data_IF_390356775167
#
_entry.id   IF_390356775167
#
_cell.length_a   1.000
_cell.length_b   1.000
_cell.length_c   1.000
_cell.angle_alpha   90.00
_cell.angle_beta   90.00
_cell.angle_gamma   90.00
#
_symmetry.space_group_name_H-M   'P 1'
#
loop_
_entity.id
_entity.type
_entity.pdbx_description
1 polymer ?
#
# COMPACT_ATOMS: atom_id res chain seq x y z
N UNK A 1 -0.20 -2.20 -23.56
CA UNK A 1 -0.68 -3.05 -22.59
C UNK A 1 -0.10 -4.80 -22.93
N UNK A 2 1.36 -4.65 -22.58
CA UNK A 2 1.83 -6.34 -22.81
C UNK A 2 1.72 -6.62 -21.18
N UNK A 3 1.30 -7.66 -20.09
CA UNK A 3 0.79 -7.94 -19.26
C UNK A 3 2.54 -8.92 -18.58
N UNK A 4 2.48 -8.57 -17.54
CA UNK A 4 3.28 -9.65 -16.63
C UNK A 4 2.52 -10.84 -15.97
N UNK A 5 3.13 -12.70 -16.84
CA UNK A 5 2.21 -13.30 -15.96
C UNK A 5 3.52 -14.00 -15.80
N UNK A 6 2.54 -15.36 -14.63
CA UNK A 6 4.01 -16.14 -14.02
C UNK A 6 3.59 -16.36 -12.92
N UNK A 7 4.74 -16.42 -12.11
CA UNK A 7 4.58 -17.19 -10.43
C UNK A 7 5.66 -16.44 -9.90
N UNK A 8 5.73 -16.30 -8.86
CA UNK A 8 6.72 -15.97 -7.54
C UNK A 8 5.69 -16.45 -6.29
N UNK A 9 7.15 -17.42 -5.56
CA UNK A 9 6.46 -17.93 -4.27
C UNK A 9 8.07 -18.14 -3.41
N UNK A 10 7.35 -17.82 -2.35
CA UNK A 10 8.36 -18.44 -1.42
C UNK A 10 8.04 -18.73 0.09
N UNK A 11 8.84 -19.01 0.87
CA UNK A 11 8.57 -19.55 2.28
C UNK A 11 9.42 -18.35 3.20
N UNK A 12 8.20 -17.60 3.70
CA UNK A 12 8.86 -16.35 4.70
C UNK A 12 8.55 -16.33 5.79
N UNK A 13 9.51 -16.46 7.12
CA UNK A 13 9.29 -16.32 8.49
C UNK A 13 9.59 -15.17 8.82
N UNK A 14 8.53 -14.67 9.87
CA UNK A 14 8.28 -13.30 10.02
C UNK A 14 7.66 -13.44 11.65
N UNK A 15 8.56 -13.26 12.81
CA UNK A 15 8.22 -13.21 13.94
C UNK A 15 7.09 -12.66 14.30
N UNK A 16 7.31 -11.26 13.65
CA UNK A 16 6.10 -10.05 14.10
C UNK A 16 4.88 -10.28 13.41
N UNK A 17 4.38 -11.51 12.61
CA UNK A 17 2.98 -12.16 12.40
C UNK A 17 2.60 -13.48 13.34
N UNK A 18 1.48 -13.47 12.91
CA UNK A 18 1.19 -14.75 13.21
C UNK A 18 -0.24 -15.15 12.10
N UNK A 19 0.18 -16.74 11.69
CA UNK A 19 1.34 -17.68 12.43
C UNK A 19 3.01 -16.57 11.69
N UNK A 20 4.04 -17.02 12.30
CA UNK A 20 5.42 -16.77 12.21
C UNK A 20 5.99 -17.09 10.63
N UNK A 21 5.15 -17.94 9.97
CA UNK A 21 5.81 -18.94 8.91
C UNK A 21 4.45 -18.28 8.00
N UNK A 22 4.80 -17.95 6.86
CA UNK A 22 3.77 -18.15 5.46
C UNK A 22 4.49 -18.52 4.10
N UNK A 23 3.53 -19.15 3.76
CA UNK A 23 4.03 -19.90 2.45
C UNK A 23 3.51 -18.71 1.27
N UNK A 24 4.67 -17.48 0.98
CA UNK A 24 3.65 -16.59 -0.35
C UNK A 24 3.85 -17.67 -1.87
N UNK A 25 2.48 -16.80 -1.94
CA UNK A 25 1.99 -17.06 -3.66
C UNK A 25 1.84 -15.84 -3.75
N UNK A 26 2.72 -15.09 -5.15
CA UNK A 26 1.81 -14.03 -5.89
C UNK A 26 0.42 -13.94 -6.69
N UNK A 27 -0.07 -13.37 -6.51
CA UNK A 27 -1.34 -12.95 -6.95
C UNK A 27 -0.98 -12.91 -8.54
N UNK A 28 -1.49 -13.69 -9.50
CA UNK A 28 -1.29 -13.91 -10.99
C UNK A 28 -1.84 -12.68 -11.63
N UNK A 29 -2.56 -11.90 -11.26
CA UNK A 29 -3.07 -10.18 -12.03
C UNK A 29 -2.01 -9.70 -11.08
N UNK A 30 -1.18 -9.65 -10.48
CA UNK A 30 0.13 -8.43 -9.66
C UNK A 30 1.01 -8.96 -9.49
N UNK A 31 1.37 -9.49 -10.31
CA UNK A 31 2.67 -9.51 -10.64
C UNK A 31 2.98 -8.69 -11.72
N UNK A 32 4.30 -8.27 -11.69
CA UNK A 32 4.75 -7.11 -12.66
C UNK A 32 6.57 -7.55 -12.77
N UNK A 33 7.08 -7.05 -14.29
CA UNK A 33 8.44 -7.36 -14.50
C UNK A 33 8.51 -5.73 -15.83
N UNK A 34 9.57 -5.21 -15.78
CA UNK A 34 9.40 -4.12 -16.05
C UNK A 34 10.88 -3.41 -16.30
N UNK A 35 11.14 -2.71 -17.16
CA UNK A 35 12.62 -1.52 -17.21
C UNK A 35 12.40 -0.26 -17.18
N UNK A 36 13.25 0.28 -16.03
CA UNK A 36 13.28 1.73 -15.80
C UNK A 36 14.88 2.03 -16.29
N UNK A 37 15.17 2.59 -17.61
CA UNK A 37 16.46 3.05 -17.76
C UNK A 37 17.07 1.70 -18.01
N UNK A 38 17.99 1.01 -17.48
CA UNK A 38 18.91 -0.41 -17.09
C UNK A 38 18.44 -0.81 -16.78
N UNK A 39 17.64 -0.60 -15.36
CA UNK A 39 16.94 -1.72 -14.31
C UNK A 39 15.89 -2.21 -14.42
N UNK A 40 16.48 -4.16 -14.26
CA UNK A 40 14.83 -4.63 -14.51
C UNK A 40 14.32 -4.50 -12.78
N UNK A 41 13.06 -4.15 -12.94
CA UNK A 41 12.00 -4.43 -11.91
C UNK A 41 11.23 -5.38 -11.34
N UNK A 42 10.98 -5.85 -10.43
CA UNK A 42 10.33 -7.00 -10.59
C UNK A 42 9.41 -6.76 -9.14
N UNK A 43 7.70 -6.95 -9.17
CA UNK A 43 7.36 -6.52 -7.77
C UNK A 43 6.25 -7.96 -8.24
N UNK A 44 5.84 -8.32 -6.60
CA UNK A 44 5.29 -9.87 -6.47
C UNK A 44 4.41 -9.68 -5.51
N UNK A 45 3.03 -9.47 -5.28
CA UNK A 45 2.24 -9.16 -4.36
C UNK A 45 0.95 -10.36 -4.35
N UNK A 46 0.86 -10.41 -2.84
CA UNK A 46 -0.25 -11.25 -2.01
C UNK A 46 -1.20 -10.84 -1.36
N UNK A 47 -2.24 -11.15 -1.62
CA UNK A 47 -3.49 -10.40 -1.25
C UNK A 47 -3.50 -11.56 0.56
N UNK A 48 -3.72 -11.07 1.33
CA UNK A 48 -3.41 -11.83 2.74
C UNK A 48 -5.12 -11.77 3.01
N UNK A 49 -5.85 -10.33 3.07
CA UNK A 49 -7.91 -10.65 3.21
C UNK A 49 -8.24 -9.58 2.24
N UNK A 50 -9.33 -9.56 3.14
CA UNK A 50 -10.27 -8.68 2.20
C UNK A 50 -10.22 -7.38 2.21
N UNK A 51 -8.70 -6.60 3.17
CA UNK A 51 -8.40 -5.48 3.35
C UNK A 51 -8.18 -5.22 2.23
N UNK A 52 -8.04 -3.77 1.51
CA UNK A 52 -7.00 -2.79 0.31
C UNK A 52 -5.84 -2.76 0.52
N UNK A 53 -4.87 -2.83 1.96
CA UNK A 53 -4.07 -2.90 2.67
C UNK A 53 -3.52 -4.18 3.55
N UNK A 54 -4.56 -5.31 2.84
CA UNK A 54 -3.84 -6.74 3.89
C UNK A 54 -3.39 -6.99 2.71
N UNK A 55 -2.20 -6.86 2.56
CA UNK A 55 -1.36 -7.62 0.89
C UNK A 55 0.37 -7.70 1.77
N UNK A 56 1.32 -8.19 1.33
CA UNK A 56 2.75 -8.34 1.60
C UNK A 56 3.00 -8.48 0.17
N UNK A 57 4.31 -8.49 -0.31
CA UNK A 57 4.87 -8.21 -1.16
C UNK A 57 6.39 -8.15 -1.28
N UNK A 58 7.17 -8.08 -2.66
CA UNK A 58 8.71 -8.22 -2.83
C UNK A 58 8.33 -7.35 -3.80
N UNK A 59 9.65 -6.26 -3.65
CA UNK A 59 10.09 -5.38 -4.68
C UNK A 59 11.54 -5.56 -5.12
N UNK A 60 12.32 -5.58 -6.33
CA UNK A 60 13.27 -6.24 -6.41
C UNK A 60 13.77 -5.57 -7.78
N UNK A 61 15.12 -4.99 -7.54
CA UNK A 61 15.45 -4.05 -8.67
C UNK A 61 16.85 -4.75 -8.95
N UNK A 62 17.09 -4.88 -10.06
CA UNK A 62 18.56 -5.29 -10.96
C UNK A 62 19.06 -4.45 -11.67
N UNK A 63 19.65 -4.11 -11.78
CA UNK A 63 20.61 -2.95 -12.73
C UNK A 63 21.85 -4.73 -13.43
N UNK A 64 21.63 -3.86 -14.62
CA UNK A 64 22.65 -4.57 -15.78
C UNK A 64 22.57 -5.99 -15.97
N UNK A 65 21.16 -6.82 -15.70
CA UNK A 65 20.53 -7.72 -15.86
C UNK A 65 21.47 -8.36 -17.69
N UNK A 66 21.44 -9.26 -18.22
CA UNK A 66 22.22 -9.49 -19.33
C UNK A 66 21.01 -10.58 -19.64
N UNK A 67 20.31 -10.42 -20.72
CA UNK A 67 18.95 -11.32 -22.05
C UNK A 67 20.15 -11.97 -22.63
N UNK A 68 20.29 -13.06 -22.39
CA UNK A 68 20.82 -14.47 -22.74
C UNK A 68 20.61 -15.67 -22.48
N UNK A 69 19.39 -15.47 -21.91
CA UNK A 69 19.20 -17.06 -21.13
C UNK A 69 20.18 -17.29 -20.06
N UNK A 70 21.52 -16.91 -19.67
CA UNK A 70 22.57 -17.64 -18.45
C UNK A 70 21.80 -16.93 -17.57
N UNK A 71 21.97 -18.61 -16.52
CA UNK A 71 21.97 -18.04 -15.11
C UNK A 71 22.86 -17.58 -14.77
N UNK A 72 22.41 -16.17 -13.93
CA UNK A 72 23.99 -15.60 -12.73
C UNK A 72 23.48 -15.34 -11.60
N UNK A 73 24.20 -15.62 -10.61
CA UNK A 73 24.20 -14.80 -8.91
C UNK A 73 24.09 -12.98 -8.93
N UNK A 74 23.51 -12.31 -8.49
CA UNK A 74 23.03 -11.02 -8.25
C UNK A 74 23.30 -11.06 -6.82
N UNK A 75 23.90 -10.33 -6.12
CA UNK A 75 24.13 -10.12 -4.71
C UNK A 75 23.72 -8.72 -4.18
N UNK A 76 22.59 -8.36 -3.55
CA UNK A 76 22.27 -7.54 -2.51
C UNK A 76 23.32 -6.89 -2.60
N UNK A 77 23.28 -5.40 -3.44
CA UNK A 77 24.37 -4.78 -2.73
C UNK A 77 24.07 -2.99 -3.76
N UNK A 78 24.46 -1.77 -4.25
CA UNK A 78 24.62 -0.79 -4.60
C UNK A 78 23.23 -0.97 -5.83
N UNK A 79 23.32 -2.32 -6.59
CA UNK A 79 23.01 -2.39 -7.98
C UNK A 79 21.97 -2.96 -8.02
N UNK A 80 22.02 -4.36 -7.47
CA UNK A 80 20.80 -5.13 -6.64
C UNK A 80 20.24 -4.92 -5.69
N UNK A 81 18.60 -4.10 -5.34
CA UNK A 81 18.42 -4.19 -4.52
C UNK A 81 17.20 -4.93 -4.34
N UNK A 82 16.58 -5.52 -2.86
CA UNK A 82 15.38 -5.97 -2.45
C UNK A 82 14.82 -5.55 -1.14
N UNK A 83 13.41 -5.70 -1.23
CA UNK A 83 12.45 -4.94 -0.62
C UNK A 83 11.41 -5.91 -0.07
N UNK A 84 11.59 -6.86 1.26
CA UNK A 84 9.84 -7.56 1.46
C UNK A 84 9.29 -6.18 2.26
N UNK A 85 8.06 -6.12 1.35
CA UNK A 85 6.95 -5.87 2.27
C UNK A 85 5.63 -5.91 3.23
N UNK A 86 5.03 -6.02 4.41
CA UNK A 86 4.49 -6.83 5.19
C UNK A 86 3.02 -5.84 5.86
N UNK A 87 2.18 -6.24 5.43
CA UNK A 87 1.19 -5.45 6.52
C UNK A 87 1.01 -6.01 7.96
N UNK A 88 1.30 -5.20 8.61
CA UNK A 88 1.40 -5.28 10.20
C UNK A 88 1.21 -4.48 10.93
N UNK A 89 0.85 -4.73 12.17
CA UNK A 89 -0.16 -3.38 12.73
C UNK A 89 -1.19 -2.25 12.40
N UNK A 90 -1.64 -3.14 10.95
CA UNK A 90 -2.82 -1.68 10.37
C UNK A 90 -2.20 -0.53 9.27
N UNK A 91 -0.72 -1.72 9.19
CA UNK A 91 -0.14 -0.63 7.91
C UNK A 91 0.93 -1.35 7.73
N UNK A 92 1.75 -0.68 6.15
CA UNK A 92 2.70 -1.85 5.11
C UNK A 92 4.29 -1.52 6.36
N UNK A 93 4.89 -2.52 6.08
CA UNK A 93 5.79 -2.39 6.72
C UNK A 93 7.42 -2.94 6.22
N UNK A 94 7.87 -1.90 5.49
CA UNK A 94 9.06 -2.21 4.45
C UNK A 94 10.22 -2.77 5.31
N UNK A 95 10.86 -4.12 5.11
CA UNK A 95 11.80 -4.82 5.35
C UNK A 95 12.85 -4.94 4.23
N UNK A 96 14.02 -4.04 4.37
CA UNK A 96 15.01 -3.54 3.48
C UNK A 96 16.11 -5.31 3.37
N UNK A 97 16.36 -5.55 2.60
CA UNK A 97 17.18 -6.96 2.22
C UNK A 97 18.79 -6.20 2.23
N UNK A 98 18.91 -7.26 3.59
CA UNK A 98 20.72 -6.99 4.34
C UNK A 98 21.50 -7.63 3.21
N UNK A 99 21.07 -8.99 3.24
CA UNK A 99 22.00 -10.04 3.09
C UNK A 99 21.41 -11.43 2.09
N UNK A 100 21.65 -12.02 1.21
CA UNK A 100 21.34 -12.91 0.14
C UNK A 100 21.58 -13.11 -1.20
N UNK A 101 21.02 -13.43 -1.75
CA UNK A 101 21.56 -13.38 -3.44
C UNK A 101 20.23 -13.61 -3.99
N UNK A 102 19.93 -13.40 -5.66
CA UNK A 102 18.62 -13.53 -6.35
C UNK A 102 19.74 -14.42 -7.51
N UNK A 103 19.22 -15.62 -7.72
CA UNK A 103 19.88 -16.48 -8.97
C UNK A 103 18.69 -16.52 -10.27
N UNK A 104 19.40 -15.09 -10.95
CA UNK A 104 18.30 -15.14 -12.04
C UNK A 104 18.73 -15.24 -13.46
N UNK A 105 18.11 -15.31 -14.76
CA UNK A 105 18.30 -15.75 -15.42
C UNK A 105 17.24 -14.94 -16.87
N UNK A 106 17.19 -14.42 -17.58
CA UNK A 106 15.88 -13.06 -18.37
C UNK A 106 16.78 -14.29 -19.89
N UNK A 107 15.53 -14.29 -20.47
CA UNK A 107 15.67 -14.67 -21.87
C UNK A 107 15.14 -13.96 -23.32
N UNK A 108 15.56 -13.96 -24.35
CA UNK A 108 15.46 -13.27 -25.68
C UNK A 108 13.30 -13.82 -25.71
N UNK A 109 12.49 -14.17 -25.04
CA UNK A 109 11.49 -14.45 -25.29
C UNK A 109 11.00 -13.79 -23.65
N UNK A 110 11.52 -12.89 -23.59
CA UNK A 110 11.53 -12.21 -22.21
C UNK A 110 11.06 -13.32 -20.78
N UNK A 111 11.40 -14.08 -20.61
CA UNK A 111 10.80 -14.98 -19.18
C UNK A 111 12.44 -14.77 -18.71
N UNK A 112 11.82 -14.58 -17.60
CA UNK A 112 12.94 -14.01 -16.28
C UNK A 112 12.85 -15.34 -15.49
N UNK A 113 13.38 -16.33 -14.90
CA UNK A 113 13.48 -17.68 -14.53
C UNK A 113 14.30 -17.51 -13.25
N UNK A 114 14.20 -17.31 -12.02
CA UNK A 114 15.53 -17.67 -10.83
C UNK A 114 14.91 -18.07 -9.78
N UNK A 115 15.51 -18.23 -8.78
CA UNK A 115 15.31 -18.29 -7.34
C UNK A 115 16.18 -17.40 -6.30
N UNK A 116 15.49 -16.90 -5.21
CA UNK A 116 16.10 -15.93 -4.50
C UNK A 116 15.83 -16.59 -2.57
N UNK A 117 16.79 -16.00 -2.37
CA UNK A 117 16.62 -16.20 -0.43
C UNK A 117 17.62 -15.09 0.35
N UNK A 118 17.24 -14.67 1.42
CA UNK A 118 18.01 -13.31 1.97
C UNK A 118 17.27 -13.48 3.34
N UNK A 119 17.60 -12.19 4.23
CA UNK A 119 17.06 -11.60 5.30
C UNK A 119 17.24 -10.39 5.27
N UNK A 120 15.84 -10.13 5.47
CA UNK A 120 15.48 -8.30 6.04
C UNK A 120 15.11 -7.73 7.29
N UNK A 121 15.67 -6.59 7.24
CA UNK A 121 15.81 -6.18 8.34
C UNK A 121 14.21 -4.61 8.33
N UNK A 122 13.65 -4.32 9.50
CA UNK A 122 12.69 -2.85 9.67
C UNK A 122 13.23 -3.19 11.21
N UNK A 123 13.90 -1.93 11.66
CA UNK A 123 14.28 -1.65 12.93
C UNK A 123 14.63 -2.46 13.42
N UNK A 124 14.82 -3.08 14.72
CA UNK A 124 14.88 -4.13 15.60
C UNK A 124 14.47 -5.76 14.89
N UNK A 125 14.10 -5.54 13.84
CA UNK A 125 13.34 -6.52 13.66
C UNK A 125 13.56 -7.24 12.01
N UNK A 126 13.30 -8.79 11.93
CA UNK A 126 13.87 -9.03 10.91
C UNK A 126 13.71 -10.08 10.13
N UNK A 127 13.37 -10.58 9.26
CA UNK A 127 12.65 -11.51 8.22
C UNK A 127 13.39 -12.38 7.40
N UNK A 128 13.41 -13.27 7.43
CA UNK A 128 13.98 -14.91 7.00
C UNK A 128 13.11 -15.13 5.49
N UNK A 129 13.34 -14.95 3.94
CA UNK A 129 12.94 -15.82 2.85
C UNK A 129 13.68 -16.45 2.04
N UNK A 130 13.09 -17.84 2.43
CA UNK A 130 13.86 -18.97 1.70
C UNK A 130 12.97 -19.73 0.93
N UNK A 131 13.28 -20.25 -0.16
CA UNK A 131 12.68 -20.97 -1.05
C UNK A 131 12.14 -20.63 -1.95
N UNK A 132 12.25 -18.98 -2.71
CA UNK A 132 12.30 -17.78 -3.40
C UNK A 132 12.22 -18.74 -4.47
N UNK A 133 11.29 -19.15 -5.30
CA UNK A 133 11.12 -18.90 -6.94
C UNK A 133 10.15 -17.93 -7.96
N UNK A 134 10.99 -17.60 -9.05
CA UNK A 134 10.07 -16.51 -10.06
C UNK A 134 10.40 -17.37 -11.61
N UNK A 135 9.44 -17.18 -11.86
CA UNK A 135 9.38 -17.72 -13.58
C UNK A 135 8.16 -16.23 -13.76
N UNK A 136 8.30 -15.89 -14.80
CA UNK A 136 7.28 -14.56 -15.08
C UNK A 136 7.81 -14.53 -16.45
N UNK A 137 6.48 -13.97 -17.17
CA UNK A 137 7.07 -14.20 -18.48
C UNK A 137 6.33 -12.75 -18.93
N UNK A 138 6.69 -11.70 -19.74
CA UNK A 138 6.14 -10.77 -20.44
C UNK A 138 6.40 -9.32 -19.90
N UNK A 139 6.54 -8.16 -20.30
CA UNK A 139 7.43 -7.34 -19.53
C UNK A 139 6.00 -5.68 -19.83
N UNK A 140 5.81 -5.51 -18.91
CA UNK A 140 5.16 -3.73 -18.87
C UNK A 140 5.93 -3.00 -19.20
N UNK A 141 5.31 -2.28 -20.77
CA UNK A 141 5.80 -1.52 -21.65
C UNK A 141 5.55 -0.07 -21.22
N UNK A 142 4.11 -0.53 -20.66
CA UNK A 142 3.39 1.30 -19.98
C UNK A 142 3.52 1.23 -18.95
N UNK A 143 4.32 0.56 -17.90
CA UNK A 143 4.12 0.55 -16.47
C UNK A 143 4.33 2.17 -15.94
N UNK A 144 2.64 3.21 -15.55
CA UNK A 144 3.52 4.07 -14.96
C UNK A 144 4.31 4.05 -13.70
N UNK A 145 5.56 4.58 -14.18
CA UNK A 145 6.54 5.08 -13.60
C UNK A 145 5.28 5.30 -12.11
N UNK A 146 6.22 4.85 -10.94
CA UNK A 146 5.36 4.91 -9.76
C UNK A 146 5.29 6.88 -9.56
N UNK A 147 4.83 7.73 -10.73
CA UNK A 147 4.45 8.84 -10.01
C UNK A 147 4.02 8.70 -8.82
N UNK A 148 4.88 9.75 -8.15
CA UNK A 148 4.86 9.79 -6.58
C UNK A 148 3.19 10.40 -6.59
N UNK A 149 2.44 9.96 -6.12
CA UNK A 149 0.91 10.31 -5.87
C UNK A 149 1.24 11.74 -5.86
N UNK A 150 0.58 12.65 -6.85
CA UNK A 150 0.40 13.73 -7.00
C UNK A 150 -0.79 14.37 -6.28
N UNK A 151 -0.32 15.07 -5.18
CA UNK A 151 -1.77 15.82 -4.80
C UNK A 151 -2.17 16.87 -5.81
N UNK A 152 -3.25 16.73 -6.16
CA UNK A 152 -4.53 17.27 -7.51
C UNK A 152 -5.33 17.91 -6.82
N UNK A 153 -5.47 17.95 -5.37
CA UNK A 153 -6.07 18.35 -4.76
C UNK A 153 -6.62 19.13 -3.09
N UNK A 154 -7.60 19.81 -3.14
CA UNK A 154 -6.67 20.49 -1.43
C UNK A 154 -8.47 20.79 -0.68
N UNK A 155 -8.41 21.31 0.49
CA UNK A 155 -9.85 21.45 1.13
C UNK A 155 -9.62 21.46 3.10
N UNK A 156 -10.87 21.13 3.48
CA UNK A 156 -10.72 21.11 4.91
C UNK A 156 -11.70 20.11 5.14
N UNK A 157 -11.61 19.81 6.44
CA UNK A 157 -12.05 18.86 7.20
C UNK A 157 -12.71 19.44 8.40
N UNK A 158 -13.72 19.30 8.93
CA UNK A 158 -14.15 19.96 10.25
C UNK A 158 -15.05 18.84 10.75
N UNK A 159 -14.92 18.95 12.01
CA UNK A 159 -15.98 17.61 13.33
C UNK A 159 -15.26 17.35 13.96
N UNK A 160 -15.46 15.88 14.60
CA UNK A 160 -15.20 15.39 15.79
C UNK A 160 -14.49 14.16 15.89
N UNK A 161 -13.60 13.83 16.91
CA UNK A 161 -13.09 12.10 17.02
C UNK A 161 -13.40 12.07 18.71
N UNK A 162 -14.98 11.43 18.65
CA UNK A 162 -15.13 11.44 20.29
C UNK A 162 -14.99 9.95 20.89
N UNK A 163 -14.43 9.88 22.08
CA UNK A 163 -14.08 8.94 22.52
C UNK A 163 -12.49 8.09 22.16
N UNK A 164 -11.65 8.83 20.98
CA UNK A 164 -10.26 8.63 20.56
C UNK A 164 -9.58 8.97 21.51
N UNK A 165 -7.89 8.84 20.80
CA UNK A 165 -6.54 9.12 21.71
C UNK A 165 -6.55 10.84 21.52
N UNK A 166 -7.64 11.35 20.92
CA UNK A 166 -6.99 12.98 20.70
C UNK A 166 -7.33 13.48 22.30
N UNK A 167 -6.87 14.86 22.88
CA UNK A 167 -6.18 15.12 23.54
C UNK A 167 -7.57 16.03 23.68
N UNK A 168 -8.44 16.70 22.65
CA UNK A 168 -9.50 17.02 22.32
C UNK A 168 -10.36 16.44 21.32
N UNK A 169 -11.78 16.41 21.61
CA UNK A 169 -12.24 15.91 20.26
C UNK A 169 -12.91 16.67 19.23
N UNK A 170 -12.47 17.52 19.38
CA UNK A 170 -12.29 18.82 18.00
C UNK A 170 -11.12 18.27 16.92
N UNK A 171 -11.65 18.16 15.46
CA UNK A 171 -11.11 17.75 14.37
C UNK A 171 -11.42 18.84 13.34
N UNK A 172 -10.08 19.64 12.91
CA UNK A 172 -10.25 20.70 12.17
C UNK A 172 -8.84 20.90 11.14
N UNK A 173 -8.83 20.80 9.95
CA UNK A 173 -7.82 20.73 8.92
C UNK A 173 -8.24 21.91 8.27
N UNK A 174 -7.24 22.38 7.20
CA UNK A 174 -7.16 23.32 5.82
C UNK A 174 -6.05 22.59 5.05
N UNK A 175 -5.29 21.69 5.65
CA UNK A 175 -4.48 20.77 5.26
C UNK A 175 -5.28 19.09 4.83
N UNK A 176 -5.83 19.48 3.61
CA UNK A 176 -6.04 17.81 3.04
C UNK A 176 -5.40 17.63 1.55
N UNK A 177 -5.20 16.83 1.38
CA UNK A 177 -4.78 15.97 0.51
C UNK A 177 -5.72 15.47 -0.65
N UNK A 178 -5.51 15.13 -1.57
CA UNK A 178 -5.99 14.32 -2.57
C UNK A 178 -5.35 14.00 -3.94
N UNK A 179 -5.96 12.43 -3.53
CA UNK A 179 -4.80 11.88 -4.85
C UNK A 179 -5.04 10.93 -5.81
N UNK A 180 -5.07 10.77 -6.64
CA UNK A 180 -4.97 9.24 -7.47
C UNK A 180 -4.04 8.86 -7.36
N UNK A 181 -4.23 7.37 -7.25
CA UNK A 181 -3.22 6.40 -6.93
C UNK A 181 -3.43 5.43 -7.88
N UNK A 182 -2.70 5.62 -8.92
CA UNK A 182 -2.46 4.58 -9.73
C UNK A 182 -1.20 3.98 -10.18
N UNK A 183 -1.79 2.64 -9.27
CA UNK A 183 -0.58 1.48 -9.78
C UNK A 183 -1.19 0.63 -10.63
N UNK A 184 -0.42 -0.44 -10.80
CA UNK A 184 -0.46 -1.87 -11.66
C UNK A 184 -1.58 -2.80 -10.68
N UNK A 185 -1.71 -2.62 -9.51
CA UNK A 185 -2.24 -3.76 -7.99
C UNK A 185 -3.70 -2.84 -8.19
N UNK A 186 -3.62 -1.63 -8.07
CA UNK A 186 -5.37 -1.29 -7.70
C UNK A 186 -5.21 0.78 -8.46
N UNK A 187 -6.22 0.95 -8.55
CA UNK A 187 -6.44 2.18 -8.76
C UNK A 187 -7.53 2.69 -7.97
N UNK A 188 -7.29 3.99 -7.59
CA UNK A 188 -8.05 4.26 -6.05
C UNK A 188 -7.85 6.03 -5.90
N UNK A 189 -8.85 6.64 -5.56
CA UNK A 189 -8.44 8.03 -4.68
C UNK A 189 -8.52 7.84 -3.49
N UNK A 190 -7.31 8.97 -2.56
CA UNK A 190 -7.17 8.90 -1.97
C UNK A 190 -7.35 10.40 -1.42
N UNK A 191 -8.40 10.42 0.31
CA UNK A 191 -8.55 12.42 0.10
C UNK A 191 -7.55 11.63 1.75
N UNK A 192 -7.47 12.39 2.25
CA UNK A 192 -6.51 12.78 3.64
C UNK A 192 -6.37 14.01 4.43
N UNK A 193 -6.94 13.96 5.49
CA UNK A 193 -7.12 15.39 6.28
C UNK A 193 -5.97 15.28 7.53
N UNK A 194 -5.22 16.26 7.38
CA UNK A 194 -3.77 16.17 8.55
C UNK A 194 -4.21 17.33 9.62
N UNK A 195 -4.38 16.79 10.76
CA UNK A 195 -4.54 18.22 12.25
C UNK A 195 -3.17 17.64 12.43
N UNK A 196 -2.29 18.55 13.28
CA UNK A 196 -1.04 18.45 14.21
C UNK A 196 -1.37 18.92 15.88
N UNK A 197 -1.12 18.10 16.45
CA UNK A 197 -0.93 18.54 18.06
C UNK A 197 0.57 18.68 18.44
N UNK A 198 0.39 19.60 19.73
CA UNK A 198 1.65 19.13 20.56
C UNK A 198 2.88 19.66 19.87
N UNK A 199 3.65 19.39 20.77
CA UNK A 199 5.30 19.69 20.44
C UNK A 199 6.17 18.56 21.04
N UNK A 200 6.66 17.37 20.67
CA UNK A 200 6.89 17.44 19.09
C UNK A 200 5.76 17.03 18.36
N UNK A 201 5.37 17.62 16.78
CA UNK A 201 4.16 17.51 16.68
C UNK A 201 3.50 16.18 16.31
N UNK A 202 2.51 15.60 16.73
CA UNK A 202 1.34 14.83 16.30
C UNK A 202 0.52 14.61 15.25
N UNK A 203 0.95 14.23 14.44
CA UNK A 203 -0.18 14.03 13.34
C UNK A 203 -1.60 13.66 13.62
N UNK A 204 -2.48 13.40 13.20
CA UNK A 204 -3.96 13.19 13.41
C UNK A 204 -4.36 12.91 11.98
N UNK A 205 -4.66 11.69 11.52
CA UNK A 205 -5.34 11.97 10.04
C UNK A 205 -6.30 11.52 10.45
N UNK A 206 -7.35 11.59 8.74
CA UNK A 206 -8.45 11.61 8.52
C UNK A 206 -8.09 10.99 7.37
N UNK A 207 -8.04 9.72 6.57
CA UNK A 207 -7.94 8.73 5.36
C UNK A 207 -9.12 8.22 4.68
N UNK A 208 -9.54 8.88 3.49
CA UNK A 208 -10.83 8.08 2.87
C UNK A 208 -10.18 8.00 1.44
N UNK A 209 -10.63 6.24 1.43
CA UNK A 209 -9.73 5.57 0.19
C UNK A 209 -11.25 5.14 -0.14
N UNK A 210 -11.10 5.45 -1.91
CA UNK A 210 -12.03 5.42 -2.74
C UNK A 210 -11.75 4.76 -4.17
N UNK A 211 -12.21 3.42 -4.31
CA UNK A 211 -11.78 2.64 -5.88
C UNK A 211 -11.91 2.94 -6.67
N UNK A 212 -11.36 2.95 -8.03
CA UNK A 212 -11.70 3.22 -8.92
C UNK A 212 -12.59 2.69 -9.64
N UNK A 213 -13.92 4.03 -10.33
CA UNK A 213 -15.36 3.01 -10.67
C UNK A 213 -16.06 3.11 -9.89
N UNK A 214 -16.01 3.13 -8.74
CA UNK A 214 -17.04 3.34 -7.59
C UNK A 214 -17.82 4.80 -8.03
N UNK A 215 -19.17 4.63 -8.42
CA UNK A 215 -20.37 6.02 -8.93
C UNK A 215 -21.35 5.83 -7.81
N UNK A 216 -21.26 5.30 -6.50
CA UNK A 216 -22.25 5.58 -5.49
C UNK A 216 -21.76 6.75 -4.84
N UNK A 217 -22.51 7.64 -4.20
CA UNK A 217 -22.23 8.62 -3.46
C UNK A 217 -22.74 8.41 -1.70
N UNK A 218 -22.99 6.90 -1.44
CA UNK A 218 -23.43 7.05 -0.06
C UNK A 218 -23.01 5.58 0.17
N UNK A 219 -22.44 5.31 1.61
CA UNK A 219 -21.46 4.13 2.12
C UNK A 219 -22.15 3.78 3.07
N UNK A 220 -22.33 2.57 3.35
CA UNK A 220 -22.30 1.87 4.46
C UNK A 220 -21.41 1.21 5.39
N UNK A 221 -20.35 1.82 5.39
CA UNK A 221 -18.84 1.18 6.22
C UNK A 221 -18.64 0.10 6.66
N UNK A 222 -19.81 -0.85 7.28
CA UNK A 222 -20.06 -1.85 7.89
C UNK A 222 -19.61 -3.14 7.04
N UNK A 223 -20.38 -3.10 5.73
CA UNK A 223 -20.37 -3.80 4.53
C UNK A 223 -20.01 -3.07 3.22
N UNK A 224 -19.17 -2.21 3.02
CA UNK A 224 -18.09 -1.37 1.84
C UNK A 224 -17.25 -2.24 1.39
N UNK A 225 -16.92 -2.74 0.16
CA UNK A 225 -15.45 -2.77 -0.15
C UNK A 225 -15.61 -1.64 -1.24
N UNK A 226 -16.00 -0.77 -1.36
CA UNK A 226 -16.26 0.11 -2.85
C UNK A 226 -15.34 1.29 -1.79
N UNK A 227 -15.24 1.80 -0.65
CA UNK A 227 -15.12 2.85 -0.03
C UNK A 227 -14.15 2.60 1.37
N UNK A 228 -13.61 2.96 2.08
CA UNK A 228 -13.28 3.14 3.48
C UNK A 228 -12.71 4.43 4.13
N UNK A 229 -12.71 4.04 5.36
CA UNK A 229 -12.38 5.41 6.52
C UNK A 229 -11.55 4.82 7.06
N UNK A 230 -10.54 5.43 7.45
CA UNK A 230 -9.48 5.07 8.54
C UNK A 230 -8.96 6.66 9.51
N UNK A 231 -8.82 6.27 11.02
CA UNK A 231 -8.42 7.25 12.12
C UNK A 231 -7.28 6.58 12.27
N UNK A 232 -5.81 7.83 11.70
CA UNK A 232 -4.48 7.58 12.28
C UNK A 232 -3.94 8.35 13.32
N UNK A 233 -2.98 8.02 13.91
CA UNK A 233 -2.13 8.68 14.99
C UNK A 233 -1.14 8.46 15.36
N UNK A 234 -0.14 9.35 14.84
CA UNK A 234 1.20 9.08 14.65
C UNK A 234 2.58 8.66 15.94
N UNK A 235 1.83 9.51 17.02
CA UNK A 235 2.41 8.47 18.25
C UNK A 235 1.96 7.71 18.86
N UNK A 236 0.83 6.87 18.18
CA UNK A 236 -0.10 6.16 19.10
C UNK A 236 -0.16 4.46 18.28
N UNK A 237 -1.00 4.26 17.80
CA UNK A 237 -1.38 3.05 17.02
C UNK A 237 -1.67 2.71 15.75
N UNK A 238 -0.56 3.60 14.68
CA UNK A 238 -1.15 3.65 13.22
C UNK A 238 -2.26 3.91 12.74
N UNK A 239 -3.15 3.14 12.53
CA UNK A 239 -4.74 3.33 12.10
C UNK A 239 -5.64 2.60 12.50
N UNK A 240 -6.87 3.12 13.20
CA UNK A 240 -7.90 2.53 13.15
C UNK A 240 -9.32 2.76 12.27
N UNK A 241 -9.36 1.34 11.64
CA UNK A 241 -10.52 1.47 10.34
C UNK A 241 -11.95 1.32 10.72
N UNK A 242 -12.72 1.93 9.67
CA UNK A 242 -14.07 2.21 10.41
C UNK A 242 -14.87 0.88 10.34
N UNK A 243 -15.80 0.33 11.07
CA UNK A 243 -16.23 -1.04 11.56
C UNK A 243 -17.83 -0.68 11.28
N UNK A 244 -18.25 0.27 11.00
CA UNK A 244 -19.73 0.85 11.19
C UNK A 244 -19.96 2.07 11.05
N UNK A 245 -21.03 2.66 10.76
CA UNK A 245 -21.55 3.86 9.64
C UNK A 245 -21.77 4.35 8.54
N UNK A 246 -21.89 5.46 8.34
CA UNK A 246 -21.96 5.85 6.84
C UNK A 246 -20.88 7.00 6.24
N UNK A 247 -20.43 6.95 5.05
CA UNK A 247 -19.63 8.00 4.39
C UNK A 247 -20.77 8.27 3.21
N UNK A 248 -21.01 9.46 3.38
CA UNK A 248 -21.56 10.47 1.73
C UNK A 248 -21.05 11.28 1.47
N UNK A 249 -21.08 11.07 0.27
CA UNK A 249 -20.72 12.41 -0.70
C UNK A 249 -22.02 13.01 -1.45
N UNK A 250 -21.58 14.70 -1.81
CA UNK A 250 -22.23 15.43 -2.70
C UNK A 250 -21.52 15.08 -4.09
N UNK A 251 -20.71 14.87 -4.04
CA UNK A 251 -19.96 14.48 -5.81
C UNK A 251 -18.47 13.67 -5.29
N UNK A 252 -18.42 12.49 -6.26
CA UNK A 252 -16.79 11.62 -6.01
C UNK A 252 -15.79 12.38 -6.79
N UNK A 253 -14.54 12.87 -5.96
CA UNK A 253 -13.17 13.22 -6.43
C UNK A 253 -13.01 12.83 -8.15
N UNK A 254 -12.33 13.64 -8.28
CA UNK A 254 -12.07 13.87 -9.81
C UNK A 254 -13.10 14.37 -10.91
N UNK A 255 -14.35 15.14 -9.70
CA UNK A 255 -15.48 16.33 -10.50
C UNK A 255 -14.84 17.61 -10.39
N UNK A 256 -14.26 17.97 -9.87
CA UNK A 256 -13.55 19.12 -9.73
C UNK A 256 -14.17 19.88 -8.26
N UNK A 257 -14.76 19.39 -7.39
CA UNK A 257 -15.12 19.99 -5.87
C UNK A 257 -15.91 18.26 -5.31
N UNK A 258 -15.82 18.11 -4.74
CA UNK A 258 -16.83 17.09 -3.79
C UNK A 258 -16.61 17.87 -2.21
N UNK A 259 -18.16 17.94 -1.71
CA UNK A 259 -18.49 17.90 -0.16
C UNK A 259 -18.73 16.19 0.55
N UNK A 260 -18.50 16.10 1.40
CA UNK A 260 -19.17 15.03 1.74
C UNK A 260 -19.02 14.98 3.78
N UNK A 261 -19.97 13.51 4.15
CA UNK A 261 -19.87 13.53 5.59
C UNK A 261 -19.70 12.04 6.14
N UNK A 262 -18.47 11.83 6.98
CA UNK A 262 -18.33 10.86 8.22
C UNK A 262 -18.83 10.82 9.07
N UNK A 263 -19.83 9.49 9.59
CA UNK A 263 -19.94 9.10 10.22
C UNK A 263 -19.97 7.64 11.02
N UNK A 264 -19.00 7.81 11.15
CA UNK A 264 -18.42 6.11 11.82
C UNK A 264 -18.00 5.90 12.93
N UNK A 265 -17.89 4.50 13.53
CA UNK A 265 -16.86 4.12 14.68
C UNK A 265 -15.39 3.47 13.87
N UNK A 266 -14.67 3.45 14.49
CA UNK A 266 -13.41 3.16 13.85
C UNK A 266 -13.00 2.02 14.90
N UNK A 267 -11.71 1.43 14.95
CA UNK A 267 -11.58 0.41 15.73
C UNK A 267 -9.74 -0.11 15.27
N UNK A 268 -9.47 -0.37 16.33
CA UNK A 268 -8.14 -1.34 16.06
C UNK A 268 -8.16 -2.23 16.70
N UNK A 269 -8.05 -3.39 16.19
CA UNK A 269 -8.18 -5.02 16.33
C UNK A 269 -9.24 -5.03 17.27
N UNK A 270 -9.29 -5.49 18.58
CA UNK A 270 -10.33 -5.20 19.62
C UNK A 270 -10.62 -4.69 20.64
N UNK A 271 -9.42 -3.26 20.24
CA UNK A 271 -9.35 -1.64 21.15
C UNK A 271 -10.80 -1.62 21.32
N UNK A 272 -11.54 -0.60 22.76
CA UNK A 272 -12.77 -0.01 22.31
C UNK A 272 -12.70 1.17 21.07
N UNK A 273 -14.21 0.79 20.63
CA UNK A 273 -14.45 1.87 19.13
C UNK A 273 -14.55 2.76 19.47
N UNK A 274 -14.30 3.92 18.47
CA UNK A 274 -14.74 5.97 19.40
C UNK A 274 -15.02 5.92 17.66
N UNK A 275 -15.53 7.05 17.79
CA UNK A 275 -16.51 7.51 16.39
C UNK A 275 -15.62 8.92 16.16
N UNK A 276 -15.71 9.09 14.42
CA UNK A 276 -14.99 9.90 13.80
C UNK A 276 -16.53 10.85 12.88
N UNK A 277 -16.86 12.21 13.24
CA UNK A 277 -17.68 12.48 12.58
C UNK A 277 -17.48 14.03 12.18
N UNK A 278 -17.38 13.86 10.72
CA UNK A 278 -16.43 14.71 10.08
C UNK A 278 -17.22 15.44 8.71
N UNK A 279 -17.35 16.59 8.41
CA UNK A 279 -17.60 17.04 7.28
C UNK A 279 -15.97 17.54 6.23
N UNK A 280 -15.97 17.47 5.15
CA UNK A 280 -14.95 17.58 4.60
C UNK A 280 -15.60 18.10 2.98
N UNK A 281 -14.98 19.10 2.39
CA UNK A 281 -15.09 19.96 1.01
C UNK A 281 -13.85 19.92 0.61
N UNK A 282 -13.63 19.09 -0.09
CA UNK A 282 -12.40 19.24 -1.74
C UNK A 282 -12.78 19.64 -2.58
N UNK A 283 -11.13 20.23 -3.14
CA UNK A 283 -11.23 20.62 -4.70
C UNK A 283 -10.07 19.98 -5.23
N UNK A 284 -10.25 19.28 -6.36
CA UNK A 284 -9.59 18.70 -7.19
C UNK A 284 -9.30 19.32 -8.67
N UNK A 285 -8.00 19.84 -9.38
CA UNK A 285 -8.00 19.43 -10.81
C UNK A 285 -8.47 18.64 -11.93
N UNK A 286 -9.79 18.97 -12.08
CA UNK A 286 -10.16 18.01 -13.00
C UNK A 286 -9.18 18.24 -14.88
#
# INVERSE_FOLDING_TARGET
MRQTTGSVNATITNNQVIPPKHDFKGDADRMQMYFEGTQLHIKATESIGGGINEMLGFDFVIADIVNDGVMRTYKFDTYTRGLYWAHENGGLKPYVVETGSLRLSLDKDNRLMGTFDFSATFNDFAVDVEKGEIDLVGFIIDAPLTSEPQNIGTGHMTGKVEGGPMPKPEFYTTVVSVRKIESHIKKYWEVAGFQEDGSPPIRNIILIVINEGTTNTSFNLATSTEVRVAFGRTDAFGFAYAISGSLDFTALPGTGRTEGRINCKVQRNEETPFAVIVKFDITDSV
#
